data_IF_902903200127
#
_entry.id   IF_902903200127
#
_cell.length_a   1.000
_cell.length_b   1.000
_cell.length_c   1.000
_cell.angle_alpha   90.00
_cell.angle_beta   90.00
_cell.angle_gamma   90.00
#
_symmetry.space_group_name_H-M   'P 1'
#
loop_
_entity.id
_entity.type
_entity.pdbx_description
1 polymer ?
#
# COMPACT_ATOMS: atom_id res chain seq x y z
N UNK A 1 20.52 5.92 8.91
CA UNK A 1 20.79 4.36 8.25
C UNK A 1 20.99 4.76 6.89
N UNK A 2 21.72 4.26 6.21
CA UNK A 2 21.95 4.24 4.52
C UNK A 2 20.48 3.42 4.22
N UNK A 3 19.86 2.29 4.57
CA UNK A 3 18.49 1.89 4.64
C UNK A 3 17.28 3.16 4.74
N UNK A 4 17.22 3.89 5.72
CA UNK A 4 15.92 4.44 6.20
C UNK A 4 16.61 5.93 4.79
N UNK A 5 17.47 6.34 4.34
CA UNK A 5 16.94 7.46 3.74
C UNK A 5 16.83 6.89 1.56
N UNK A 6 17.29 5.13 1.17
CA UNK A 6 16.43 4.88 0.43
C UNK A 6 15.35 4.52 0.72
N UNK A 7 14.81 3.96 1.68
CA UNK A 7 13.14 3.98 2.28
C UNK A 7 12.30 5.12 2.24
N UNK A 8 13.14 6.33 2.44
CA UNK A 8 12.55 7.27 2.37
C UNK A 8 12.71 7.98 1.05
N UNK A 9 13.69 7.90 0.61
CA UNK A 9 13.68 8.26 -0.78
C UNK A 9 12.48 7.48 -1.92
N UNK A 10 11.96 6.28 -1.72
CA UNK A 10 11.15 5.46 -2.30
C UNK A 10 9.71 5.61 -1.96
N UNK A 11 9.19 6.10 -0.50
CA UNK A 11 8.08 6.40 -0.49
C UNK A 11 7.78 7.94 -0.64
N UNK A 12 8.32 8.59 -0.71
CA UNK A 12 8.42 10.20 -1.40
C UNK A 12 8.12 10.52 -2.93
N UNK A 13 9.07 9.02 -3.76
CA UNK A 13 9.16 8.48 -4.98
C UNK A 13 7.38 8.09 -5.55
N UNK A 14 6.59 7.30 -4.46
CA UNK A 14 5.71 7.01 -4.43
C UNK A 14 4.22 7.92 -4.02
N UNK A 15 4.34 8.51 -3.19
CA UNK A 15 3.69 9.30 -3.25
C UNK A 15 3.59 10.97 -3.95
N UNK A 16 5.06 11.07 -4.70
CA UNK A 16 5.05 11.89 -5.83
C UNK A 16 4.14 11.86 -6.93
N UNK A 17 4.26 10.08 -7.00
CA UNK A 17 3.14 9.39 -8.28
C UNK A 17 1.41 9.32 -7.93
N UNK A 18 1.56 9.22 -6.53
CA UNK A 18 -0.07 9.66 -6.12
C UNK A 18 -1.00 10.42 -6.35
N UNK A 19 0.08 11.50 -6.29
CA UNK A 19 0.19 13.06 -6.17
C UNK A 19 0.07 13.74 -7.68
N UNK A 20 0.64 13.10 -8.35
CA UNK A 20 0.27 13.36 -9.85
C UNK A 20 -0.27 12.75 -10.71
N UNK A 21 -1.01 11.59 -10.67
CA UNK A 21 -1.85 10.69 -10.66
C UNK A 21 -3.76 11.22 -10.66
N UNK A 22 -3.14 11.93 -8.80
CA UNK A 22 -4.36 12.41 -8.81
C UNK A 22 -4.62 13.91 -9.34
N UNK A 23 -3.43 14.82 -9.89
CA UNK A 23 -3.31 15.91 -10.09
C UNK A 23 -4.35 15.82 -11.76
N UNK A 24 -3.63 15.04 -12.33
CA UNK A 24 -3.98 14.27 -13.59
C UNK A 24 -5.43 14.43 -13.80
N UNK A 25 -6.04 13.42 -12.93
CA UNK A 25 -6.99 13.20 -13.07
C UNK A 25 -8.17 14.19 -12.80
N UNK A 26 -7.46 15.05 -11.91
CA UNK A 26 -8.69 16.73 -11.34
C UNK A 26 -8.57 17.50 -12.89
N UNK A 27 -7.34 17.58 -13.71
CA UNK A 27 -7.49 18.36 -14.84
C UNK A 27 -8.63 17.96 -15.65
N UNK A 28 -8.48 16.25 -16.18
CA UNK A 28 -9.53 15.58 -17.14
C UNK A 28 -10.76 16.21 -16.88
N UNK A 29 -11.09 16.02 -15.46
CA UNK A 29 -12.59 16.37 -14.87
C UNK A 29 -13.26 17.83 -15.31
N UNK A 30 -11.60 18.93 -15.07
CA UNK A 30 -11.96 20.25 -15.40
C UNK A 30 -11.70 20.27 -17.30
N UNK A 31 -11.37 20.07 -17.33
CA UNK A 31 -11.21 19.77 -19.53
C UNK A 31 -12.69 19.40 -19.37
N UNK A 32 -12.92 18.22 -19.07
CA UNK A 32 -14.46 17.67 -18.95
C UNK A 32 -15.30 18.51 -18.76
N UNK A 33 -15.32 18.96 -17.60
CA UNK A 33 -16.34 20.41 -17.04
C UNK A 33 -16.24 21.61 -17.85
N UNK A 34 -14.85 22.05 -18.61
CA UNK A 34 -14.69 23.20 -19.81
C UNK A 34 -15.33 22.99 -21.23
N UNK A 35 -15.00 21.66 -21.51
CA UNK A 35 -15.59 21.04 -22.92
C UNK A 35 -17.48 21.33 -22.27
N UNK A 36 -17.71 20.17 -21.99
CA UNK A 36 -19.50 20.34 -21.44
C UNK A 36 -19.90 21.74 -21.70
N UNK A 37 -18.97 22.70 -20.63
CA UNK A 37 -19.46 24.18 -20.67
C UNK A 37 -19.77 24.85 -21.85
N UNK A 38 -18.73 24.28 -22.58
CA UNK A 38 -18.43 25.43 -24.68
C UNK A 38 -19.36 24.55 -25.17
N UNK A 39 -19.83 23.19 -25.02
CA UNK A 39 -20.99 22.24 -25.80
C UNK A 39 -22.61 22.97 -25.28
N UNK A 40 -22.55 23.61 -24.05
CA UNK A 40 -23.67 23.79 -23.59
C UNK A 40 -23.93 25.41 -24.22
N UNK A 41 -23.44 25.83 -24.34
CA UNK A 41 -22.54 27.16 -25.24
C UNK A 41 -22.91 27.35 -26.26
N UNK A 42 -22.63 26.22 -26.86
CA UNK A 42 -22.69 26.29 -28.25
C UNK A 42 -24.14 25.94 -28.60
N UNK A 43 -24.62 24.36 -27.83
CA UNK A 43 -26.11 24.41 -28.37
C UNK A 43 -26.98 25.60 -27.60
N UNK A 44 -26.66 26.29 -26.71
CA UNK A 44 -27.59 27.48 -26.63
C UNK A 44 -27.12 28.50 -27.91
N UNK A 45 -26.36 28.98 -28.24
CA UNK A 45 -25.99 30.09 -29.04
C UNK A 45 -26.57 28.99 -31.03
N UNK A 46 -26.66 27.96 -30.72
CA UNK A 46 -26.99 27.73 -31.63
C UNK A 46 -28.80 27.49 -31.65
N UNK A 47 -29.59 27.15 -30.94
CA UNK A 47 -31.00 27.76 -30.29
C UNK A 47 -31.71 29.25 -30.36
N UNK A 48 -30.31 29.74 -30.40
CA UNK A 48 -30.58 31.42 -30.54
C UNK A 48 -30.42 31.90 -31.87
N UNK A 49 -29.66 31.08 -32.75
CA UNK A 49 -29.61 31.21 -34.04
C UNK A 49 -30.49 31.02 -34.86
N UNK A 50 -31.39 29.74 -34.61
CA UNK A 50 -32.32 29.13 -34.58
C UNK A 50 -33.70 29.80 -34.77
N UNK A 51 -33.71 30.39 -33.43
CA UNK A 51 -35.51 30.79 -32.89
C UNK A 51 -34.82 32.57 -33.61
N UNK A 52 -33.41 33.56 -34.41
CA UNK A 52 -33.55 34.27 -34.95
C UNK A 52 -33.85 34.00 -36.72
N UNK A 53 -33.78 33.00 -36.84
CA UNK A 53 -33.93 32.57 -38.34
C UNK A 53 -35.92 32.02 -38.47
N UNK A 54 -36.35 31.88 -37.53
CA UNK A 54 -37.81 31.40 -36.99
C UNK A 54 -38.96 32.81 -37.23
N UNK A 55 -38.64 34.14 -37.05
CA UNK A 55 -39.75 34.90 -37.70
C UNK A 55 -40.17 35.00 -38.82
N UNK A 56 -40.80 34.18 -39.89
CA UNK A 56 -41.78 33.80 -40.70
C UNK A 56 -42.60 32.84 -40.68
N UNK A 57 -43.89 32.91 -40.25
CA UNK A 57 -45.48 32.33 -40.74
C UNK A 57 -45.22 30.40 -40.10
N UNK A 58 -45.80 30.62 -39.23
CA UNK A 58 -47.64 29.66 -38.92
C UNK A 58 -47.17 28.15 -39.18
N UNK A 59 -48.25 27.36 -37.63
CA UNK A 59 -48.51 26.53 -37.94
C UNK A 59 -48.10 25.52 -38.34
N UNK A 60 -48.40 24.55 -37.15
CA UNK A 60 -49.13 22.91 -37.12
C UNK A 60 -48.69 21.92 -38.21
N UNK A 61 -47.98 20.50 -37.48
CA UNK A 61 -48.97 19.39 -37.36
C UNK A 61 -48.49 18.44 -37.78
N UNK A 62 -48.45 17.42 -36.38
CA UNK A 62 -48.76 15.81 -36.17
C UNK A 62 -47.60 14.83 -36.80
N UNK A 63 -47.29 13.83 -35.34
CA UNK A 63 -47.31 12.30 -35.49
C UNK A 63 -46.09 11.50 -35.85
N UNK A 64 -45.98 10.36 -35.39
CA UNK A 64 -45.56 8.98 -35.18
C UNK A 64 -44.73 8.54 -36.28
N UNK A 65 -43.52 7.44 -35.07
CA UNK A 65 -43.03 5.84 -35.20
C UNK A 65 -42.47 5.94 -34.57
N UNK A 66 -43.61 4.27 -33.89
CA UNK A 66 -42.83 3.60 -32.53
C UNK A 66 -41.46 2.81 -33.19
N UNK A 67 -40.80 2.56 -31.98
CA UNK A 67 -40.38 1.08 -31.66
C UNK A 67 -39.28 1.20 -30.07
N UNK A 68 -39.67 -0.27 -29.42
CA UNK A 68 -39.04 -0.86 -28.65
C UNK A 68 -38.11 -0.32 -27.57
N UNK A 69 -38.82 -1.16 -26.24
CA UNK A 69 -38.19 -1.67 -24.76
C UNK A 69 -37.78 -0.82 -23.71
N UNK A 70 -38.59 -1.27 -22.74
CA UNK A 70 -38.56 -1.11 -21.54
C UNK A 70 -37.72 -1.78 -20.91
N UNK A 71 -37.59 -1.65 -19.38
CA UNK A 71 -36.73 -1.03 -18.95
C UNK A 71 -35.38 -1.70 -18.52
N UNK A 72 -34.64 -1.35 -17.79
CA UNK A 72 -33.42 -1.53 -16.64
C UNK A 72 -34.13 -2.37 -15.94
N UNK A 73 -33.33 -3.77 -15.87
CA UNK A 73 -33.45 -4.76 -14.38
C UNK A 73 -31.67 -4.51 -14.02
N UNK A 74 -31.67 -3.71 -12.19
CA UNK A 74 -30.40 -3.94 -11.99
C UNK A 74 -29.73 -5.46 -11.54
N UNK A 75 -29.11 -5.88 -11.97
CA UNK A 75 -29.12 -7.39 -11.32
C UNK A 75 -28.41 -6.92 -10.09
N UNK A 76 -28.79 -6.69 -8.97
CA UNK A 76 -28.41 -7.20 -7.91
C UNK A 76 -27.34 -8.61 -7.55
N UNK A 77 -26.34 -8.23 -7.52
CA UNK A 77 -24.95 -9.33 -7.32
C UNK A 77 -25.26 -9.23 -5.37
N UNK A 78 -25.78 -9.53 -4.62
CA UNK A 78 -25.58 -10.56 -3.12
C UNK A 78 -25.40 -11.95 -3.64
N UNK A 79 -24.07 -12.75 -3.38
CA UNK A 79 -23.57 -12.73 -2.39
C UNK A 79 -22.13 -12.95 -2.17
N UNK A 80 -21.16 -12.71 -1.84
CA UNK A 80 -20.09 -13.02 -1.83
C UNK A 80 -19.55 -13.39 -0.08
N UNK A 81 -19.79 -15.19 -0.42
CA UNK A 81 -19.32 -15.51 0.82
C UNK A 81 -17.98 -15.21 0.52
N UNK A 82 -17.26 -14.38 1.66
CA UNK A 82 -15.97 -14.60 1.81
C UNK A 82 -15.81 -14.76 3.22
N UNK A 83 -16.12 -16.38 3.52
CA UNK A 83 -15.01 -17.16 4.81
C UNK A 83 -14.20 -16.10 5.65
N UNK A 84 -13.99 -14.86 6.34
CA UNK A 84 -13.30 -14.32 6.72
C UNK A 84 -13.07 -15.62 8.66
N UNK A 85 -12.51 -16.39 8.20
CA UNK A 85 -12.23 -17.03 9.57
C UNK A 85 -11.36 -16.35 10.50
N UNK A 86 -11.59 -15.92 11.77
CA UNK A 86 -11.63 -15.07 12.71
C UNK A 86 -9.96 -15.67 12.70
N UNK A 87 -8.98 -14.85 13.46
CA UNK A 87 -7.73 -15.10 13.84
C UNK A 87 -8.14 -15.54 15.59
N UNK A 88 -8.64 -16.37 15.42
CA UNK A 88 -8.80 -16.84 17.33
C UNK A 88 -7.39 -17.27 17.58
N UNK A 89 -6.82 -16.32 18.52
CA UNK A 89 -5.41 -16.35 18.85
C UNK A 89 -4.95 -17.59 19.90
N UNK A 90 -3.97 -18.20 19.73
CA UNK A 90 -3.33 -18.83 20.80
C UNK A 90 -2.88 -20.37 20.55
N UNK A 91 -1.87 -20.92 21.06
CA UNK A 91 -1.32 -22.00 20.80
C UNK A 91 -0.89 -23.31 19.42
N UNK A 92 0.00 -22.98 19.19
CA UNK A 92 0.94 -23.80 19.68
C UNK A 92 2.76 -23.29 19.37
N UNK A 93 3.08 -22.87 19.97
CA UNK A 93 4.89 -22.56 19.62
C UNK A 93 5.14 -23.83 20.62
N UNK A 94 4.73 -24.98 20.12
CA UNK A 94 5.53 -26.58 20.03
C UNK A 94 6.80 -26.24 20.30
N UNK A 95 7.27 -26.14 21.42
CA UNK A 95 8.32 -26.86 22.03
C UNK A 95 9.62 -27.02 21.16
N UNK A 96 10.42 -26.59 20.48
CA UNK A 96 12.15 -26.38 20.41
C UNK A 96 13.04 -26.48 22.10
N UNK A 97 12.62 -27.22 22.28
CA UNK A 97 13.34 -27.32 23.73
C UNK A 97 14.21 -26.38 24.51
N UNK A 98 14.27 -26.13 25.54
CA UNK A 98 14.76 -25.46 27.00
C UNK A 98 16.14 -26.15 26.92
N UNK A 99 17.24 -25.48 26.16
CA UNK A 99 18.19 -25.65 26.82
C UNK A 99 18.70 -24.42 27.43
N UNK A 100 18.48 -24.63 28.88
CA UNK A 100 18.82 -24.55 29.96
C UNK A 100 19.67 -23.38 29.99
N UNK A 101 19.75 -22.60 29.56
CA UNK A 101 20.37 -20.61 29.88
C UNK A 101 19.06 -19.82 30.65
N UNK A 102 19.45 -19.36 31.51
CA UNK A 102 18.75 -18.58 32.20
C UNK A 102 18.19 -17.12 31.32
N UNK A 103 17.34 -17.59 30.45
CA UNK A 103 17.02 -16.18 29.20
C UNK A 103 15.81 -15.11 29.83
N UNK A 104 16.22 -14.07 30.29
CA UNK A 104 14.86 -12.84 30.77
C UNK A 104 14.13 -13.15 30.10
N UNK A 105 12.83 -13.23 31.37
CA UNK A 105 11.19 -12.54 30.09
C UNK A 105 11.09 -11.50 30.33
N UNK A 106 11.98 -10.28 31.07
CA UNK A 106 11.56 -8.80 31.25
C UNK A 106 12.45 -8.39 29.77
N UNK A 107 11.78 -7.28 28.50
CA UNK A 107 12.51 -7.32 27.77
C UNK A 107 14.13 -6.28 28.06
N UNK A 108 13.52 -5.29 29.12
CA UNK A 108 15.23 -4.91 29.61
C UNK A 108 16.04 -5.17 30.03
N UNK A 109 15.76 -6.58 30.74
CA UNK A 109 17.14 -7.62 31.03
C UNK A 109 17.39 -8.24 29.44
N UNK A 110 16.33 -8.40 28.90
CA UNK A 110 17.14 -8.89 27.69
C UNK A 110 17.65 -8.12 26.96
N UNK A 111 17.54 -6.74 26.56
CA UNK A 111 18.11 -6.34 26.07
C UNK A 111 20.17 -6.02 26.42
N UNK A 112 19.87 -6.00 28.25
CA UNK A 112 20.96 -6.00 28.78
C UNK A 112 21.84 -7.30 28.65
N UNK A 113 21.41 -8.26 27.94
CA UNK A 113 21.77 -9.81 28.60
C UNK A 113 23.46 -10.23 27.50
N UNK A 114 24.14 -10.42 28.31
CA UNK A 114 25.64 -10.80 27.97
C UNK A 114 25.72 -11.26 26.49
N UNK A 115 25.83 -11.44 25.64
CA UNK A 115 26.18 -12.22 24.62
C UNK A 115 27.25 -12.80 24.23
N UNK A 116 27.64 -14.08 24.63
CA UNK A 116 28.95 -14.41 24.01
C UNK A 116 29.29 -14.16 22.01
N UNK A 117 30.03 -13.38 22.42
CA UNK A 117 30.34 -12.92 21.08
C UNK A 117 31.26 -13.98 20.16
N UNK A 118 32.28 -14.08 21.15
CA UNK A 118 33.20 -15.61 20.70
C UNK A 118 32.64 -16.73 20.07
N UNK A 119 31.56 -17.17 20.58
CA UNK A 119 30.84 -17.98 19.80
C UNK A 119 30.60 -18.18 18.46
N UNK A 120 30.01 -16.22 18.29
CA UNK A 120 28.96 -15.90 16.79
C UNK A 120 29.68 -15.70 16.27
N UNK A 121 31.42 -15.35 16.49
CA UNK A 121 31.91 -14.80 15.31
C UNK A 121 33.32 -16.41 15.10
N UNK A 122 32.98 -17.65 16.07
CA UNK A 122 33.76 -18.64 15.91
C UNK A 122 32.96 -19.09 14.36
N UNK A 123 34.21 -19.87 13.82
CA UNK A 123 33.54 -20.33 12.28
C UNK A 123 33.23 -19.47 11.15
N UNK A 124 33.97 -17.92 11.29
CA UNK A 124 34.09 -17.09 10.16
C UNK A 124 32.61 -16.75 9.86
N UNK A 125 31.76 -16.42 11.74
CA UNK A 125 30.18 -15.70 11.47
C UNK A 125 29.33 -16.54 10.86
N UNK A 126 29.89 -18.09 10.59
CA UNK A 126 28.68 -19.14 10.32
C UNK A 126 27.00 -19.18 10.28
N UNK A 127 26.81 -18.68 12.19
CA UNK A 127 26.25 -18.54 12.65
C UNK A 127 25.09 -17.49 11.89
N UNK A 128 26.09 -16.57 12.20
CA UNK A 128 25.67 -15.18 11.14
C UNK A 128 24.61 -15.63 10.13
N UNK A 129 25.53 -16.19 9.12
CA UNK A 129 24.94 -16.50 7.72
C UNK A 129 23.67 -17.47 7.57
N UNK A 130 23.99 -18.98 8.21
CA UNK A 130 23.10 -19.63 8.37
C UNK A 130 21.97 -19.74 9.07
N UNK A 131 21.81 -19.02 10.14
CA UNK A 131 20.81 -18.53 11.39
C UNK A 131 19.94 -17.47 11.41
N UNK A 132 20.89 -16.70 12.07
CA UNK A 132 20.61 -15.13 11.80
C UNK A 132 20.41 -14.40 10.54
N UNK A 133 20.49 -14.93 9.43
CA UNK A 133 20.68 -14.08 7.95
C UNK A 133 18.84 -14.82 7.52
N UNK A 134 18.52 -15.89 7.52
CA UNK A 134 17.22 -16.08 7.41
C UNK A 134 16.34 -16.23 8.49
N UNK A 135 16.84 -15.88 9.24
CA UNK A 135 15.91 -15.72 10.75
C UNK A 135 15.50 -14.10 10.30
N UNK A 136 16.24 -13.65 10.39
CA UNK A 136 15.87 -11.63 9.98
C UNK A 136 14.94 -11.38 8.69
N UNK A 137 15.52 -12.25 7.66
CA UNK A 137 14.58 -12.43 6.29
C UNK A 137 13.12 -12.69 6.49
N UNK A 138 12.84 -13.76 7.22
CA UNK A 138 11.61 -14.28 7.69
C UNK A 138 10.85 -13.13 8.41
N UNK A 139 11.48 -12.53 9.45
CA UNK A 139 10.61 -11.65 10.38
C UNK A 139 10.80 -10.53 9.66
N UNK A 140 11.40 -10.28 8.72
CA UNK A 140 11.22 -8.91 7.79
C UNK A 140 10.09 -8.79 6.88
N UNK A 141 10.18 -9.85 6.17
CA UNK A 141 8.80 -10.78 5.54
C UNK A 141 7.73 -10.83 5.84
N UNK A 142 7.46 -11.23 7.29
CA UNK A 142 6.94 -11.37 8.22
C UNK A 142 5.69 -10.39 8.35
N UNK A 143 6.33 -9.19 8.85
CA UNK A 143 6.33 -8.00 9.42
C UNK A 143 5.67 -6.99 8.10
N UNK A 144 6.30 -7.11 6.87
CA UNK A 144 6.35 -5.70 5.95
C UNK A 144 5.80 -6.32 5.12
N UNK A 145 5.45 -7.83 4.77
CA UNK A 145 4.59 -9.04 3.31
C UNK A 145 5.35 -8.65 2.43
N UNK A 146 6.99 -8.26 2.25
CA UNK A 146 7.95 -8.10 1.57
C UNK A 146 9.18 -8.41 1.72
N UNK A 147 9.85 -8.89 0.79
CA UNK A 147 10.91 -9.55 1.21
C UNK A 147 12.25 -7.97 0.76
N UNK A 148 12.59 -7.32 2.00
CA UNK A 148 13.49 -6.29 2.23
C UNK A 148 15.42 -6.83 1.87
N UNK A 149 16.19 -6.79 1.26
CA UNK A 149 17.19 -7.50 1.44
C UNK A 149 17.86 -6.47 2.41
N UNK A 150 17.54 -5.34 1.78
CA UNK A 150 18.58 -4.33 2.10
C UNK A 150 18.46 -4.14 3.73
N UNK A 151 17.42 -3.92 4.08
CA UNK A 151 16.81 -4.14 5.84
C UNK A 151 17.41 -5.63 6.74
N UNK A 152 17.05 -6.48 5.64
CA UNK A 152 17.87 -7.57 6.44
C UNK A 152 19.34 -7.50 6.71
N UNK A 153 20.38 -6.87 5.59
CA UNK A 153 21.55 -6.93 5.50
C UNK A 153 21.92 -5.42 6.84
N UNK A 154 21.24 -5.07 6.31
CA UNK A 154 21.24 -3.57 7.76
C UNK A 154 21.19 -4.18 8.85
N UNK A 155 20.36 -5.09 9.56
CA UNK A 155 19.92 -5.90 10.61
C UNK A 155 21.60 -6.49 10.86
N UNK A 156 21.71 -7.46 10.11
CA UNK A 156 22.98 -8.55 10.27
C UNK A 156 23.97 -7.30 10.64
N UNK A 157 24.49 -6.30 9.33
CA UNK A 157 25.50 -5.60 9.86
C UNK A 157 25.29 -5.04 10.89
N UNK A 158 24.26 -4.60 11.52
CA UNK A 158 24.04 -4.25 13.17
C UNK A 158 24.44 -5.28 14.24
N UNK A 159 24.04 -6.33 13.96
CA UNK A 159 24.57 -7.18 14.56
C UNK A 159 25.62 -7.74 14.79
N UNK A 160 26.31 -8.19 13.28
CA UNK A 160 28.01 -7.84 13.18
C UNK A 160 28.86 -6.55 14.14
N UNK A 161 28.11 -5.70 14.00
CA UNK A 161 28.99 -4.41 14.65
C UNK A 161 28.91 -4.15 16.30
N UNK A 162 27.89 -5.32 16.95
CA UNK A 162 27.81 -5.60 17.92
C UNK A 162 26.55 -4.05 18.66
N UNK A 163 26.44 -3.30 17.87
CA UNK A 163 25.90 -2.47 18.82
C UNK A 163 25.10 -2.67 19.42
N UNK A 164 24.64 -1.79 20.39
CA UNK A 164 23.16 -1.88 21.10
C UNK A 164 21.65 -2.27 20.73
N UNK A 165 20.94 -3.18 20.63
CA UNK A 165 19.77 -3.57 20.24
C UNK A 165 18.51 -2.09 20.51
N UNK A 166 18.72 -1.38 21.55
CA UNK A 166 18.55 -0.18 21.22
C UNK A 166 17.92 0.65 20.26
N UNK A 167 20.06 1.26 19.69
CA UNK A 167 19.89 1.42 18.73
C UNK A 167 19.40 1.59 17.56
N UNK A 168 19.46 0.03 17.21
CA UNK A 168 18.53 -0.54 16.27
C UNK A 168 16.94 -0.36 15.87
N UNK A 169 16.59 -0.43 16.96
CA UNK A 169 14.64 0.15 17.43
C UNK A 169 14.90 1.52 16.94
N UNK A 170 15.62 2.08 17.65
CA UNK A 170 15.39 3.75 17.04
C UNK A 170 15.55 4.38 16.03
N UNK A 171 16.94 3.71 14.99
CA UNK A 171 17.12 3.37 13.46
C UNK A 171 15.82 3.37 12.72
N UNK A 172 14.76 2.17 13.26
CA UNK A 172 13.98 1.68 12.14
C UNK A 172 12.68 2.38 12.72
N UNK A 173 12.60 3.18 14.10
CA UNK A 173 11.40 4.09 14.21
C UNK A 173 11.54 4.82 13.62
N UNK A 174 12.44 5.74 13.51
CA UNK A 174 12.57 6.65 13.12
C UNK A 174 12.42 6.74 11.30
#
# INVERSE_FOLDING_TARGET
SRWWHRRQAFLQKEQRYDDLDREEEKEELAEAAKKAAQEVEAAAAAVANAAAAMEVDAAAAAAAAAAAATPATPSASQDKDVEMKEAAASESISSASASALNIPSDPQELWNWPVQWSVMEANDGQILKEKIMPFASQIVVELLGVPEADLTKYVVDHIRQRKPPQDLVAELRG
#
